data_IF_952992204603
#
_entry.id   IF_952992204603
#
_cell.length_a   1.000
_cell.length_b   1.000
_cell.length_c   1.000
_cell.angle_alpha   90.00
_cell.angle_beta   90.00
_cell.angle_gamma   90.00
#
_symmetry.space_group_name_H-M   'P 1'
#
loop_
_entity.id
_entity.type
_entity.pdbx_description
1 polymer ?
#
# COMPACT_ATOMS: atom_id res chain seq x y z
N UNK A 1 8.26 -18.73 11.58
CA UNK A 1 7.94 -19.96 10.83
C UNK A 1 8.36 -19.48 9.53
N UNK A 2 9.22 -20.73 9.33
CA UNK A 2 9.43 -20.31 7.86
C UNK A 2 8.14 -21.13 6.98
N UNK A 3 7.86 -20.27 5.90
CA UNK A 3 6.94 -20.78 4.45
C UNK A 3 7.71 -22.25 3.73
N UNK A 4 6.40 -23.34 3.76
CA UNK A 4 7.07 -24.57 2.49
C UNK A 4 7.24 -24.06 1.24
N UNK A 5 8.16 -24.49 0.57
CA UNK A 5 7.89 -24.42 -1.27
C UNK A 5 6.76 -24.16 -1.22
N UNK A 6 5.80 -25.40 -1.43
CA UNK A 6 4.79 -25.51 -1.67
C UNK A 6 3.59 -24.45 -1.12
N UNK A 7 3.84 -24.14 -0.19
CA UNK A 7 2.98 -22.89 0.47
C UNK A 7 3.46 -21.22 -0.36
N UNK A 8 4.87 -20.93 -0.63
CA UNK A 8 5.00 -20.12 -1.03
C UNK A 8 4.89 -20.36 -3.10
N UNK A 9 4.97 -21.18 -3.42
CA UNK A 9 4.11 -21.49 -5.16
C UNK A 9 2.83 -21.29 -4.92
N UNK A 10 2.10 -21.27 -4.07
CA UNK A 10 0.31 -21.22 -3.69
C UNK A 10 0.28 -19.77 -3.75
N UNK A 11 0.88 -19.11 -2.89
CA UNK A 11 0.79 -17.87 -2.66
C UNK A 11 1.51 -16.81 -3.75
N UNK A 12 2.39 -17.23 -4.37
CA UNK A 12 2.69 -16.98 -5.61
C UNK A 12 1.70 -17.03 -6.86
N UNK A 13 0.82 -18.12 -6.86
CA UNK A 13 -0.15 -18.55 -8.15
C UNK A 13 -1.82 -17.50 -7.99
N UNK A 14 -1.87 -17.33 -6.17
CA UNK A 14 -2.52 -16.18 -6.03
C UNK A 14 -2.41 -14.91 -6.01
N UNK A 15 -1.45 -14.64 -6.15
CA UNK A 15 -0.65 -13.17 -6.19
C UNK A 15 -0.60 -12.68 -7.58
N UNK A 16 -0.04 -13.44 -8.38
CA UNK A 16 -0.60 -13.73 -9.94
C UNK A 16 -1.82 -13.12 -10.48
N UNK A 17 -2.65 -13.77 -10.02
CA UNK A 17 -3.88 -13.83 -10.43
C UNK A 17 -4.68 -12.84 -9.80
N UNK A 18 -4.29 -12.13 -8.77
CA UNK A 18 -4.98 -11.12 -8.19
C UNK A 18 -4.01 -9.31 -7.87
N UNK A 19 -3.02 -9.47 -8.80
CA UNK A 19 -1.80 -8.81 -8.72
C UNK A 19 -2.27 -7.11 -8.31
N UNK A 20 -3.24 -6.68 -9.45
CA UNK A 20 -4.00 -5.59 -8.96
C UNK A 20 -4.30 -5.35 -7.44
N UNK A 21 -5.24 -6.43 -6.85
CA UNK A 21 -5.63 -6.05 -5.06
C UNK A 21 -4.82 -6.54 -4.14
N UNK A 22 -3.51 -7.06 -4.58
CA UNK A 22 -2.51 -7.27 -3.96
C UNK A 22 -1.47 -6.22 -3.82
N UNK A 23 -1.52 -5.49 -4.68
CA UNK A 23 -0.51 -4.36 -5.02
C UNK A 23 -1.31 -3.02 -4.48
N UNK A 24 -2.79 -3.09 -4.94
CA UNK A 24 -3.75 -2.09 -4.24
C UNK A 24 -3.70 -1.86 -2.40
N UNK A 25 -3.39 -3.02 -1.92
CA UNK A 25 -3.24 -3.67 -0.30
C UNK A 25 -1.95 -3.04 -0.08
N UNK A 26 -1.19 -3.48 -0.48
CA UNK A 26 0.45 -3.06 -0.20
C UNK A 26 0.89 -1.67 -0.11
N UNK A 27 0.66 -0.87 -1.34
CA UNK A 27 0.78 0.75 -1.55
C UNK A 27 -0.09 1.07 -0.44
N UNK A 28 -1.26 1.09 0.05
CA UNK A 28 -2.29 1.46 1.37
C UNK A 28 -1.81 1.16 2.71
N UNK A 29 -0.99 -0.07 2.97
CA UNK A 29 -0.35 -0.57 3.91
C UNK A 29 0.81 0.28 3.98
N UNK A 30 1.97 0.33 3.13
CA UNK A 30 2.66 1.33 2.89
C UNK A 30 2.76 2.59 3.71
N UNK A 31 1.89 3.19 2.45
CA UNK A 31 1.45 4.91 3.32
C UNK A 31 0.86 4.55 4.28
N UNK A 32 0.17 3.90 5.30
CA UNK A 32 -0.69 4.09 6.31
C UNK A 32 0.84 4.11 7.19
N UNK A 33 1.43 3.11 6.66
CA UNK A 33 2.73 2.88 7.85
C UNK A 33 3.97 4.19 8.11
N UNK A 34 4.11 5.02 6.79
CA UNK A 34 4.82 5.89 6.24
C UNK A 34 4.55 7.21 7.08
N UNK A 35 3.27 7.57 7.14
CA UNK A 35 2.04 9.16 7.68
C UNK A 35 2.40 8.42 8.94
N UNK A 36 2.29 7.13 9.76
CA UNK A 36 1.76 7.44 10.92
C UNK A 36 3.64 7.11 11.61
N UNK A 37 3.92 6.80 11.43
CA UNK A 37 5.91 6.43 12.25
C UNK A 37 7.00 6.88 11.30
N UNK A 38 6.90 7.16 10.33
CA UNK A 38 8.21 7.93 9.01
C UNK A 38 7.84 9.36 8.84
N UNK A 39 6.82 9.57 8.34
CA UNK A 39 7.39 10.85 7.95
C UNK A 39 7.30 12.17 8.58
N UNK A 40 7.70 13.34 8.93
CA UNK A 40 8.01 14.29 8.97
C UNK A 40 6.92 15.62 8.86
N UNK A 41 6.70 16.47 9.41
CA UNK A 41 5.75 17.45 9.32
C UNK A 41 5.70 17.79 8.01
N UNK A 42 7.01 18.31 7.40
CA UNK A 42 7.07 18.59 5.21
C UNK A 42 6.37 17.43 5.23
N UNK A 43 6.67 16.78 5.23
CA UNK A 43 6.02 15.24 4.40
C UNK A 43 4.30 15.41 4.71
N UNK A 44 3.95 15.33 6.01
CA UNK A 44 2.23 15.33 6.47
C UNK A 44 1.56 16.69 5.21
N UNK A 45 2.08 17.71 5.46
CA UNK A 45 1.57 18.78 4.43
C UNK A 45 1.34 19.15 3.34
N UNK A 46 2.62 17.68 2.75
CA UNK A 46 2.48 17.79 1.60
C UNK A 46 1.56 16.67 0.89
N UNK A 47 1.70 15.52 1.80
CA UNK A 47 0.61 14.55 1.46
C UNK A 47 -0.71 14.89 1.45
N UNK A 48 -1.25 16.26 2.47
CA UNK A 48 -2.41 16.73 2.79
C UNK A 48 -3.00 17.26 1.62
N UNK A 49 -2.19 18.10 0.92
CA UNK A 49 -2.48 18.86 -0.07
C UNK A 49 -2.58 17.59 -1.60
N UNK A 50 -1.51 16.64 -1.26
CA UNK A 50 -2.15 15.60 -2.57
C UNK A 50 -3.35 14.91 -2.02
N UNK A 51 -3.61 14.63 -1.08
CA UNK A 51 -5.18 13.92 -0.62
C UNK A 51 -6.16 15.46 -0.73
N UNK A 52 -5.90 16.41 -0.58
CA UNK A 52 -6.77 17.35 -0.91
C UNK A 52 -7.49 16.92 -2.45
N UNK A 53 -6.55 17.29 -3.21
CA UNK A 53 -6.73 17.61 -4.71
C UNK A 53 -7.14 16.12 -5.21
N UNK A 54 -6.98 14.93 -4.84
CA UNK A 54 -7.06 13.63 -5.01
C UNK A 54 -8.83 13.62 -4.46
N UNK A 55 -9.05 14.16 -3.69
CA UNK A 55 -10.56 14.10 -3.23
C UNK A 55 -11.45 15.09 -4.50
N UNK A 56 -11.07 16.06 -4.68
CA UNK A 56 -11.79 16.88 -5.27
C UNK A 56 -12.23 16.37 -7.01
N UNK A 57 -11.04 15.32 -7.55
CA UNK A 57 -11.09 14.77 -8.75
C UNK A 57 -11.79 13.37 -8.37
N UNK A 58 -12.50 13.04 -7.59
CA UNK A 58 -13.26 12.15 -7.23
C UNK A 58 -14.45 12.43 -6.72
N UNK A 59 -15.38 13.17 -6.75
CA UNK A 59 -16.32 14.22 -6.51
C UNK A 59 -16.73 14.76 -7.48
#
# INVERSE_FOLDING_TARGET
MVLTEAQKRANEKWHRKNRKRANYIAMRSSARSFIRKKSTLTDLDELEKIIQNRRKELL
#
